data_IF_523576224023
#
_entry.id   IF_523576224023
#
_cell.length_a   1.000
_cell.length_b   1.000
_cell.length_c   1.000
_cell.angle_alpha   90.00
_cell.angle_beta   90.00
_cell.angle_gamma   90.00
#
_symmetry.space_group_name_H-M   'P 1'
#
loop_
_entity.id
_entity.type
_entity.pdbx_description
1 polymer ?
#
# COMPACT_ATOMS: atom_id res chain seq x y z
N UNK A 1 5.64 9.52 -2.66
CA UNK A 1 3.71 9.27 -2.45
C UNK A 1 2.89 8.26 -3.52
N UNK A 2 2.41 7.17 -2.81
CA UNK A 2 1.42 6.50 -3.65
C UNK A 2 0.35 6.60 -3.17
N UNK A 3 -0.52 7.39 -4.02
CA UNK A 3 -2.26 7.78 -4.19
C UNK A 3 -2.87 6.89 -4.00
N UNK A 4 -3.83 6.17 -3.08
CA UNK A 4 -5.07 4.97 -3.26
C UNK A 4 -5.82 5.75 -4.00
N UNK A 5 -6.07 4.51 -5.26
CA UNK A 5 -7.53 4.28 -5.55
C UNK A 5 -8.69 4.63 -5.02
N UNK A 6 -8.95 3.66 -4.20
CA UNK A 6 -10.24 3.80 -3.15
C UNK A 6 -10.87 4.79 -2.94
N UNK A 7 -10.29 6.16 -3.14
CA UNK A 7 -10.91 7.26 -2.52
C UNK A 7 -10.92 7.97 -3.86
N UNK A 8 -10.77 7.70 -5.31
CA UNK A 8 -10.92 8.21 -6.46
C UNK A 8 -12.19 7.61 -6.95
N UNK A 9 -13.14 8.66 -7.97
CA UNK A 9 -13.92 8.49 -8.79
C UNK A 9 -14.17 7.17 -9.22
N UNK A 10 -14.71 5.95 -9.06
CA UNK A 10 -14.68 4.86 -9.45
C UNK A 10 -15.18 4.97 -11.04
N UNK A 11 -16.12 5.83 -11.23
CA UNK A 11 -16.35 6.04 -12.40
C UNK A 11 -15.42 6.81 -13.93
N UNK A 12 -14.58 6.84 -12.99
CA UNK A 12 -13.18 7.85 -13.77
C UNK A 12 -12.03 7.63 -13.40
N UNK A 13 -11.50 5.96 -12.99
CA UNK A 13 -10.69 5.76 -12.51
C UNK A 13 -9.31 6.32 -13.28
N UNK A 14 -9.29 5.78 -14.84
CA UNK A 14 -8.69 5.83 -15.74
C UNK A 14 -8.53 7.53 -15.60
N UNK A 15 -8.74 8.31 -15.78
CA UNK A 15 -8.75 9.80 -15.87
C UNK A 15 -8.19 10.41 -14.73
N UNK A 16 -8.41 9.78 -13.76
CA UNK A 16 -7.62 9.98 -11.91
C UNK A 16 -6.26 9.72 -11.84
N UNK A 17 -6.45 8.46 -12.23
CA UNK A 17 -4.78 7.61 -12.43
C UNK A 17 -4.18 8.74 -13.03
N UNK A 18 -4.06 8.53 -14.18
CA UNK A 18 -3.39 9.88 -15.07
C UNK A 18 -3.33 11.05 -14.23
N UNK A 19 -3.98 11.91 -13.87
CA UNK A 19 -3.96 12.90 -13.04
C UNK A 19 -2.97 12.80 -12.23
N UNK A 20 -3.20 11.82 -11.10
CA UNK A 20 -1.75 11.67 -9.82
C UNK A 20 -0.19 11.35 -10.71
N UNK A 21 -0.13 10.76 -11.83
CA UNK A 21 0.95 10.17 -12.19
C UNK A 21 1.53 11.73 -12.81
N UNK A 22 0.30 12.40 -13.34
CA UNK A 22 0.85 13.99 -14.38
C UNK A 22 1.22 15.22 -12.91
N UNK A 23 0.65 14.89 -11.77
CA UNK A 23 0.84 15.52 -10.91
C UNK A 23 2.12 14.91 -9.72
N UNK A 24 2.78 14.09 -10.24
CA UNK A 24 4.20 13.97 -9.58
C UNK A 24 3.86 12.46 -8.23
N UNK A 25 2.38 11.54 -8.60
CA UNK A 25 2.81 10.45 -7.61
C UNK A 25 4.02 9.60 -8.56
N UNK A 26 4.56 9.03 -7.12
CA UNK A 26 5.58 8.04 -7.46
C UNK A 26 5.18 6.32 -7.52
N UNK A 27 4.00 5.87 -7.38
CA UNK A 27 3.08 4.74 -7.14
C UNK A 27 1.73 4.90 -7.42
N UNK A 28 0.98 4.06 -7.77
CA UNK A 28 -0.41 4.08 -7.63
C UNK A 28 -1.03 2.89 -6.42
N UNK A 29 -1.17 2.97 -5.46
CA UNK A 29 -1.79 2.17 -4.77
C UNK A 29 -3.13 1.84 -4.73
N UNK A 30 -3.37 0.60 -5.05
CA UNK A 30 -4.77 -0.36 -5.09
C UNK A 30 -4.90 -1.20 -4.30
N UNK A 31 -6.15 -0.54 -3.45
CA UNK A 31 -6.62 -1.78 -2.35
C UNK A 31 -7.57 -2.64 -3.16
N UNK A 32 -6.88 -3.83 -2.80
CA UNK A 32 -7.90 -5.02 -3.47
C UNK A 32 -8.47 -5.86 -2.22
N UNK A 33 -9.84 -6.18 -2.01
CA UNK A 33 -10.65 -6.35 -0.59
C UNK A 33 -11.88 -7.68 -1.74
N UNK A 34 -12.02 -8.38 -0.33
CA UNK A 34 -12.45 -9.44 -1.14
C UNK A 34 -13.89 -9.82 -0.07
N UNK A 35 -14.17 -8.48 0.95
CA UNK A 35 -15.62 -8.97 1.43
C UNK A 35 -15.56 -10.03 2.44
N UNK A 36 -14.15 -11.16 2.92
CA UNK A 36 -14.01 -12.00 3.63
C UNK A 36 -12.99 -11.71 4.30
N UNK A 37 -11.67 -10.90 4.01
CA UNK A 37 -10.77 -10.71 5.00
C UNK A 37 -10.77 -9.11 5.80
N UNK A 38 -11.99 -8.54 5.01
CA UNK A 38 -12.19 -7.22 5.12
C UNK A 38 -13.63 -6.82 4.72
N UNK A 39 -14.94 -6.23 5.66
CA UNK A 39 -15.99 -6.09 5.17
C UNK A 39 -16.20 -5.37 4.23
N UNK A 40 -15.43 -5.54 3.33
CA UNK A 40 -15.88 -4.61 1.70
C UNK A 40 -15.52 -5.19 0.36
N UNK A 41 -15.83 -5.09 -0.63
CA UNK A 41 -15.48 -5.43 -1.90
C UNK A 41 -14.90 -4.32 -2.09
N UNK A 42 -14.10 -4.35 -3.42
CA UNK A 42 -13.38 -3.29 -3.89
C UNK A 42 -13.23 -3.47 -5.73
N UNK A 43 -11.96 -3.83 -5.74
CA UNK A 43 -11.77 -4.58 -7.23
C UNK A 43 -11.17 -5.82 -7.48
N UNK A 44 -10.43 -5.86 -8.66
CA UNK A 44 -9.68 -7.41 -8.37
C UNK A 44 -8.67 -7.05 -10.05
N UNK A 45 -8.21 -7.87 -11.00
CA UNK A 45 -6.98 -7.80 -11.28
C UNK A 45 -8.35 -7.04 -13.38
N UNK A 46 -9.02 -7.34 -13.54
CA UNK A 46 -9.94 -6.77 -14.65
C UNK A 46 -9.39 -5.24 -14.51
N UNK A 47 -10.12 -4.46 -13.16
CA UNK A 47 -9.62 -3.08 -13.32
C UNK A 47 -7.82 -2.68 -13.39
N UNK A 48 -6.89 -3.60 -12.62
CA UNK A 48 -5.57 -3.46 -12.99
C UNK A 48 -5.23 -3.46 -14.50
N UNK A 49 -5.51 -4.29 -14.96
CA UNK A 49 -5.31 -4.63 -16.86
C UNK A 49 -5.75 -3.19 -17.77
N UNK A 50 -6.77 -2.69 -17.18
CA UNK A 50 -7.50 -1.35 -17.51
C UNK A 50 -6.71 -0.24 -17.73
N UNK A 51 -6.42 0.20 -16.30
CA UNK A 51 -5.35 0.78 -15.67
C UNK A 51 -3.94 1.30 -16.22
N UNK A 52 -3.57 -0.52 -16.43
CA UNK A 52 -2.05 -0.48 -17.14
C UNK A 52 -1.65 0.32 -18.73
N UNK A 53 -3.16 0.31 -18.99
CA UNK A 53 -2.61 0.97 -20.40
C UNK A 53 -3.46 2.82 -20.12
N UNK A 54 -3.18 3.12 -19.05
CA UNK A 54 -3.46 4.51 -18.85
C UNK A 54 -2.01 5.49 -18.17
N UNK A 55 -1.58 4.67 -17.07
CA UNK A 55 -0.53 5.37 -16.67
C UNK A 55 0.39 4.06 -16.90
N UNK A 56 2.00 4.83 -16.55
CA UNK A 56 3.00 3.86 -16.50
C UNK A 56 3.97 3.74 -15.07
N UNK A 57 3.28 4.42 -14.17
CA UNK A 57 3.95 4.38 -12.70
C UNK A 57 3.81 3.43 -12.12
N UNK A 58 4.37 2.53 -11.46
CA UNK A 58 4.41 1.61 -10.51
C UNK A 58 3.37 1.36 -9.72
N UNK A 59 2.58 -0.18 -10.12
CA UNK A 59 1.24 -0.20 -9.19
C UNK A 59 1.74 -1.25 -8.10
N UNK A 60 1.13 -0.82 -6.74
CA UNK A 60 1.56 -0.89 -5.12
C UNK A 60 0.36 -1.68 -5.04
N UNK A 61 0.42 -3.18 -5.29
CA UNK A 61 -1.28 -3.47 -5.29
C UNK A 61 -1.61 -4.38 -3.83
N UNK A 62 -2.13 -3.34 -3.17
CA UNK A 62 -2.51 -4.43 -1.71
C UNK A 62 -3.69 -5.74 -1.44
N UNK A 63 -3.46 -6.49 -1.02
CA UNK A 63 -4.32 -7.50 -0.93
C UNK A 63 -4.66 -7.70 0.40
N UNK A 64 -6.07 -7.22 0.62
CA UNK A 64 -6.96 -7.53 1.58
C UNK A 64 -7.43 -8.57 1.40
N UNK A 65 -7.25 -9.63 1.01
CA UNK A 65 -7.75 -10.70 0.27
C UNK A 65 -7.29 -12.58 1.18
N UNK A 66 -8.17 -13.22 1.74
CA UNK A 66 -7.75 -14.41 2.60
C UNK A 66 -8.57 -15.51 1.53
N UNK A 67 -7.51 -16.76 1.49
CA UNK A 67 -6.30 -17.02 1.37
C UNK A 67 -5.60 -15.96 -0.20
N UNK A 68 -4.70 -15.04 -0.06
CA UNK A 68 -4.20 -14.59 -0.83
C UNK A 68 -3.42 -15.34 -1.74
N UNK A 69 -2.75 -16.44 -2.00
CA UNK A 69 -2.14 -17.34 -2.86
C UNK A 69 -2.83 -17.80 -3.95
N UNK A 70 -3.80 -17.70 -4.39
CA UNK A 70 -4.36 -18.27 -5.28
C UNK A 70 -4.77 -17.13 -6.30
N UNK A 71 -4.26 -15.98 -6.11
CA UNK A 71 -4.65 -14.52 -6.46
C UNK A 71 -3.09 -13.77 -6.67
N UNK A 72 -2.20 -14.48 -6.68
CA UNK A 72 -1.18 -13.13 -6.56
C UNK A 72 -0.61 -13.49 -8.41
N UNK A 73 -0.83 -15.02 -9.10
CA UNK A 73 -0.42 -14.87 -10.77
C UNK A 73 -1.64 -13.92 -11.60
N UNK A 74 -2.57 -13.79 -10.86
CA UNK A 74 -3.72 -12.91 -11.66
C UNK A 74 -3.09 -11.53 -11.57
N UNK A 75 -2.98 -10.73 -10.59
CA UNK A 75 -2.55 -9.60 -10.36
C UNK A 75 -1.14 -9.20 -11.19
N UNK A 76 -0.24 -10.40 -11.07
CA UNK A 76 1.04 -10.03 -11.31
C UNK A 76 0.70 -10.07 -13.52
N UNK A 77 -0.05 -10.94 -13.49
CA UNK A 77 0.05 -10.42 -15.10
C UNK A 77 -1.25 -9.55 -15.31
N UNK A 78 -1.86 -8.74 -14.79
CA UNK A 78 -2.67 -7.63 -14.92
C UNK A 78 -1.57 -6.32 -14.40
N UNK A 79 -0.58 -6.50 -14.78
CA UNK A 79 0.45 -5.13 -14.23
C UNK A 79 1.16 -5.07 -13.00
N UNK A 80 0.54 -5.96 -11.70
CA UNK A 80 0.97 -5.07 -10.73
C UNK A 80 2.50 -5.05 -10.55
N UNK A 81 3.26 -4.45 -10.18
CA UNK A 81 4.57 -4.04 -10.03
C UNK A 81 4.78 -4.58 -8.34
N UNK A 82 4.03 -3.79 -7.56
CA UNK A 82 4.60 -4.50 -5.95
C UNK A 82 3.26 -5.40 -5.39
N UNK A 83 3.05 -6.71 -5.26
CA UNK A 83 2.08 -7.71 -4.78
C UNK A 83 1.94 -7.23 -3.08
N UNK A 84 1.17 -6.60 -2.16
CA UNK A 84 1.42 -6.60 -0.74
C UNK A 84 0.46 -7.74 0.10
N UNK A 85 1.28 -8.82 0.60
CA UNK A 85 -0.29 -9.64 1.20
C UNK A 85 -0.32 -9.47 2.45
N UNK A 86 -0.82 -9.56 3.81
CA UNK A 86 -1.25 -9.42 5.30
C UNK A 86 -0.64 -10.59 5.18
N UNK A 87 0.47 -10.56 6.51
CA UNK A 87 0.65 -11.64 7.39
C UNK A 87 -0.49 -12.29 7.85
N UNK A 88 -1.61 -11.77 7.96
CA UNK A 88 -2.78 -12.48 8.70
C UNK A 88 -3.81 -13.27 7.60
N UNK A 89 -3.16 -13.09 6.56
CA UNK A 89 -4.64 -13.74 5.03
C UNK A 89 -4.10 -15.48 4.95
N UNK A 90 -2.99 -16.01 5.57
CA UNK A 90 -2.66 -17.47 5.60
C UNK A 90 -1.36 -18.07 6.18
N UNK A 91 -0.94 -19.07 6.65
CA UNK A 91 -0.19 -19.38 7.06
C UNK A 91 1.15 -19.62 6.48
N UNK A 92 0.93 -19.39 5.40
CA UNK A 92 2.58 -19.71 4.74
C UNK A 92 2.99 -17.98 3.98
N UNK A 93 3.27 -17.39 5.08
CA UNK A 93 3.51 -16.26 4.79
C UNK A 93 4.83 -15.83 3.76
N UNK A 94 5.59 -16.92 4.18
CA UNK A 94 7.17 -16.86 3.35
C UNK A 94 7.12 -17.69 1.91
N UNK A 95 6.45 -18.46 1.95
CA UNK A 95 6.04 -19.14 0.78
C UNK A 95 5.35 -18.44 -0.24
N UNK A 96 4.59 -17.03 0.29
CA UNK A 96 3.65 -16.40 -0.43
C UNK A 96 4.56 -15.36 -1.29
N UNK A 97 5.40 -15.01 -0.03
CA UNK A 97 6.52 -13.85 -0.72
C UNK A 97 7.60 -14.31 -1.57
N UNK A 98 7.73 -15.66 -1.74
CA UNK A 98 8.37 -16.45 -2.87
C UNK A 98 7.84 -16.07 -3.54
N UNK A 99 6.57 -16.70 -3.88
CA UNK A 99 5.34 -17.02 -5.02
C UNK A 99 5.82 -15.26 -5.89
N UNK A 100 5.32 -14.00 -5.35
CA UNK A 100 5.44 -13.24 -5.79
C UNK A 100 6.79 -12.95 -6.28
N UNK A 101 7.79 -13.22 -5.62
CA UNK A 101 9.05 -12.75 -6.33
C UNK A 101 9.80 -13.98 -7.92
N UNK A 102 8.98 -14.98 -7.05
CA UNK A 102 9.42 -15.86 -8.77
C UNK A 102 8.39 -15.26 -9.87
N UNK A 103 7.55 -14.73 -9.71
CA UNK A 103 6.79 -14.39 -10.90
C UNK A 103 7.49 -12.38 -11.28
N UNK A 104 8.80 -12.32 -10.76
CA UNK A 104 9.32 -11.13 -11.23
C UNK A 104 8.68 -9.71 -10.53
N UNK A 105 7.80 -10.28 -9.36
CA UNK A 105 7.24 -8.82 -8.93
C UNK A 105 7.73 -7.96 -7.39
N UNK A 106 8.08 -7.33 -6.52
CA UNK A 106 8.27 -6.75 -5.58
C UNK A 106 7.29 -7.48 -4.24
N UNK A 107 7.76 -8.07 -3.29
CA UNK A 107 6.94 -8.59 -2.63
C UNK A 107 6.85 -8.14 -1.30
N UNK A 108 5.44 -7.88 -0.76
CA UNK A 108 5.42 -7.05 0.20
C UNK A 108 4.56 -7.55 0.97
N UNK A 109 4.32 -6.88 2.37
CA UNK A 109 3.91 -7.57 3.96
C UNK A 109 3.00 -6.63 4.30
N UNK A 110 1.85 -6.71 4.54
CA UNK A 110 1.27 -5.75 5.62
C UNK A 110 1.07 -6.63 6.46
N UNK A 111 0.69 -5.62 7.63
CA UNK A 111 0.37 -5.80 9.57
C UNK A 111 -0.84 -4.86 9.42
N UNK A 112 -1.66 -5.22 10.07
CA UNK A 112 -2.93 -5.03 10.96
C UNK A 112 -2.19 -3.92 12.11
N UNK A 113 -3.20 -2.98 12.50
CA UNK A 113 -3.10 -2.55 13.75
C UNK A 113 -2.84 -3.09 14.84
N UNK A 114 -3.44 -4.71 15.29
CA UNK A 114 -3.41 -5.72 16.37
C UNK A 114 -2.26 -6.80 16.29
N UNK A 115 -1.35 -6.31 14.90
CA UNK A 115 -0.28 -7.70 14.77
C UNK A 115 0.55 -6.97 15.13
N UNK A 116 1.90 -7.77 15.97
CA UNK A 116 2.81 -7.03 15.87
C UNK A 116 3.88 -6.52 15.07
N UNK A 117 5.31 -5.99 15.19
CA UNK A 117 5.77 -5.98 14.18
C UNK A 117 6.42 -7.54 14.06
N UNK A 118 6.78 -8.33 15.31
CA UNK A 118 7.86 -9.28 14.99
C UNK A 118 7.13 -10.50 13.94
N UNK A 119 6.00 -10.24 13.64
CA UNK A 119 5.54 -11.22 12.48
C UNK A 119 6.33 -11.18 11.49
N UNK A 120 7.00 -10.20 10.91
CA UNK A 120 8.18 -10.12 9.63
C UNK A 120 9.41 -10.34 9.62
N UNK A 121 9.90 -10.81 11.29
CA UNK A 121 11.42 -10.53 11.68
C UNK A 121 11.73 -12.00 10.70
N UNK A 122 11.20 -13.22 10.31
CA UNK A 122 11.90 -13.78 10.09
C UNK A 122 11.59 -14.08 8.32
N UNK A 123 10.77 -13.33 7.86
CA UNK A 123 10.32 -12.82 6.20
C UNK A 123 11.06 -11.37 5.39
N UNK A 124 11.91 -10.87 6.56
CA UNK A 124 12.54 -9.48 5.65
C UNK A 124 13.83 -9.92 4.68
N UNK A 125 14.05 -11.15 4.50
CA UNK A 125 15.52 -11.55 3.45
C UNK A 125 14.58 -11.66 2.15
N UNK A 126 13.27 -12.02 2.25
CA UNK A 126 12.38 -12.24 1.02
C UNK A 126 11.34 -10.72 0.61
N UNK A 127 11.04 -10.08 1.47
CA UNK A 127 10.15 -9.02 1.73
C UNK A 127 11.22 -7.88 1.00
N UNK A 128 10.42 -6.80 -0.22
CA UNK A 128 10.74 -5.78 -0.78
C UNK A 128 10.12 -4.60 0.24
N UNK A 129 9.35 -4.59 0.68
CA UNK A 129 8.60 -3.91 1.87
C UNK A 129 7.38 -4.10 2.91
N UNK A 130 7.56 -3.26 4.05
CA UNK A 130 6.72 -3.65 4.46
C UNK A 130 5.77 -2.34 4.87
N UNK A 131 4.44 -2.99 4.70
CA UNK A 131 3.43 -2.13 4.96
C UNK A 131 2.71 -2.14 6.47
N UNK A 132 2.78 -1.00 7.38
CA UNK A 132 2.25 -0.91 8.48
C UNK A 132 0.64 -0.20 8.61
N UNK A 133 -0.54 -0.79 8.61
CA UNK A 133 -1.41 -0.12 8.33
C UNK A 133 -1.75 0.52 9.44
N UNK A 134 -2.25 1.89 9.81
CA UNK A 134 -2.61 2.60 10.56
C UNK A 134 -3.99 3.56 10.80
N UNK A 135 -5.15 2.53 10.19
CA UNK A 135 -6.25 2.35 10.14
C UNK A 135 -7.13 0.59 10.23
N UNK A 136 -7.38 0.49 10.51
CA UNK A 136 -8.09 -1.17 10.14
C UNK A 136 -8.68 -1.06 9.11
N UNK A 137 -7.94 -1.73 8.52
CA UNK A 137 -8.39 -2.07 6.73
C UNK A 137 -9.95 -2.75 6.29
N UNK A 138 -9.95 -2.09 5.10
CA UNK A 138 -11.24 -2.21 4.62
C UNK A 138 -11.96 -1.21 3.88
N UNK A 139 -11.88 0.06 4.64
CA UNK A 139 -12.28 1.79 4.30
C UNK A 139 -11.72 2.91 4.28
N UNK A 140 -11.78 3.61 3.16
CA UNK A 140 -11.06 4.83 3.26
C UNK A 140 -11.37 6.03 4.17
N UNK A 141 -10.75 7.05 4.32
CA UNK A 141 -11.36 8.25 5.44
C UNK A 141 -11.45 8.06 6.82
N UNK A 142 -10.69 6.83 7.47
CA UNK A 142 -10.70 6.62 8.70
C UNK A 142 -10.05 7.39 9.10
N UNK A 143 -9.73 7.70 10.60
CA UNK A 143 -8.81 8.50 11.64
C UNK A 143 -7.74 7.85 11.65
N UNK A 144 -6.39 8.24 11.53
CA UNK A 144 -5.42 8.06 11.42
C UNK A 144 -5.60 7.24 13.31
N UNK A 145 -4.68 5.68 13.50
CA UNK A 145 -4.28 5.32 14.67
C UNK A 145 -2.81 5.62 14.98
N UNK A 146 -2.42 7.09 16.50
CA UNK A 146 -1.00 7.43 16.48
C UNK A 146 -0.20 6.51 17.29
N UNK A 147 -0.84 5.31 17.92
CA UNK A 147 0.24 4.67 18.35
C UNK A 147 0.66 3.51 17.40
N UNK A 148 0.05 3.46 15.92
CA UNK A 148 1.09 2.99 14.36
C UNK A 148 2.90 3.24 14.96
N UNK A 149 2.85 4.65 14.82
CA UNK A 149 4.18 5.01 15.18
C UNK A 149 5.27 4.35 15.68
N UNK A 150 4.96 3.49 16.43
CA UNK A 150 5.71 2.48 17.36
C UNK A 150 6.01 1.25 16.75
N UNK A 151 5.18 0.83 15.71
CA UNK A 151 5.04 0.03 15.20
C UNK A 151 6.14 0.19 14.06
N UNK A 152 5.82 1.09 13.33
CA UNK A 152 6.58 2.15 12.33
C UNK A 152 8.16 1.94 12.82
N UNK A 153 8.50 2.71 13.93
CA UNK A 153 9.86 2.66 14.05
C UNK A 153 10.71 1.01 14.90
N UNK A 154 9.88 0.61 15.34
CA UNK A 154 10.59 -1.08 15.07
C UNK A 154 11.10 -1.57 14.37
N UNK A 155 9.34 -1.79 13.07
CA UNK A 155 10.02 -2.10 11.62
C UNK A 155 11.15 -1.43 10.97
N UNK A 156 11.36 -0.19 11.62
CA UNK A 156 12.40 0.93 11.04
C UNK A 156 13.78 0.18 11.87
N UNK A 157 13.65 -0.31 12.43
CA UNK A 157 15.15 -1.17 13.79
C UNK A 157 15.15 -2.62 12.61
N UNK A 158 14.39 -3.36 12.36
CA UNK A 158 14.12 -4.57 11.99
C UNK A 158 14.93 -4.51 10.74
N UNK A 159 14.57 -3.35 9.65
CA UNK A 159 14.84 -3.75 8.28
C UNK A 159 16.31 -2.36 8.32
N UNK A 160 16.64 -2.05 8.97
CA UNK A 160 18.34 -1.25 9.21
C UNK A 160 19.37 -2.09 8.47
N UNK A 161 19.72 -1.43 7.69
CA UNK A 161 20.70 -1.71 6.60
C UNK A 161 20.07 -2.61 5.33
N UNK A 162 18.98 -2.74 5.11
CA UNK A 162 18.26 -3.68 4.17
C UNK A 162 17.68 -2.90 3.29
N UNK A 163 17.78 -3.02 2.08
CA UNK A 163 16.66 -2.40 0.69
C UNK A 163 14.94 -2.51 1.19
N UNK A 164 14.83 -2.20 1.78
CA UNK A 164 13.23 -3.06 2.51
C UNK A 164 12.83 -1.76 2.56
N UNK A 165 11.64 -0.82 2.14
CA UNK A 165 10.71 -0.03 1.93
C UNK A 165 9.49 0.41 3.32
N UNK A 166 9.13 1.38 3.87
CA UNK A 166 8.80 1.00 4.97
C UNK A 166 7.57 1.97 4.32
N UNK A 167 6.47 0.75 4.58
CA UNK A 167 5.04 2.14 3.55
C UNK A 167 3.61 2.17 4.79
N UNK A 168 3.39 3.15 4.84
CA UNK A 168 2.00 3.71 5.95
C UNK A 168 0.80 3.80 5.11
N UNK A 169 -0.21 3.40 5.40
CA UNK A 169 -1.79 3.00 4.98
C UNK A 169 -2.63 3.49 5.97
N UNK A 170 -3.08 4.62 5.85
CA UNK A 170 -4.50 4.90 6.55
C UNK A 170 -4.31 6.22 7.41
N UNK A 171 -5.28 7.56 7.05
CA UNK A 171 -5.74 8.32 7.46
C UNK A 171 -3.84 9.67 7.42
N UNK A 172 -3.61 9.23 6.11
CA UNK A 172 -2.81 9.74 5.79
C UNK A 172 -3.07 11.36 5.00
N UNK A 173 -2.32 12.66 5.70
CA UNK A 173 -2.11 14.09 5.16
C UNK A 173 -1.25 14.78 5.83
N UNK A 174 -1.41 16.29 5.57
CA UNK A 174 -0.22 16.89 5.94
C UNK A 174 0.29 17.37 7.49
N UNK A 175 -1.04 16.61 8.46
CA UNK A 175 -0.57 16.46 9.41
C UNK A 175 0.28 15.26 10.13
N UNK A 176 -0.54 14.13 9.78
CA UNK A 176 0.39 12.71 10.09
C UNK A 176 1.36 12.67 9.29
N UNK A 177 1.48 13.01 7.82
CA UNK A 177 2.84 12.43 7.23
C UNK A 177 4.13 12.43 7.78
N UNK A 178 4.35 13.65 8.20
CA UNK A 178 6.00 14.08 9.06
C UNK A 178 5.73 13.35 10.26
N UNK A 179 4.58 12.85 10.75
CA UNK A 179 4.98 12.09 12.21
C UNK A 179 5.29 10.79 11.74
N UNK A 180 4.92 10.10 10.64
CA UNK A 180 4.91 8.91 9.61
C UNK A 180 6.38 8.82 8.66
N UNK A 181 6.34 9.80 8.50
CA UNK A 181 8.67 9.89 8.32
C UNK A 181 9.06 10.11 9.22
N UNK A 182 8.81 10.63 10.28
CA UNK A 182 10.17 10.99 11.46
C UNK A 182 10.18 9.85 11.91
N UNK A 183 8.83 9.04 12.01
CA UNK A 183 8.70 7.54 12.83
C UNK A 183 9.90 6.20 11.67
N UNK A 184 9.68 6.67 10.59
CA UNK A 184 10.73 5.81 9.43
C UNK A 184 9.97 5.24 8.22
N UNK A 185 8.89 5.99 8.44
CA UNK A 185 7.95 5.48 6.81
C UNK A 185 8.89 5.92 5.40
N UNK A 186 8.61 5.30 5.01
CA UNK A 186 9.69 5.84 3.56
C UNK A 186 8.81 5.63 2.02
N UNK A 187 7.72 5.50 2.02
CA UNK A 187 6.71 5.11 1.28
C UNK A 187 5.15 5.74 2.21
N UNK A 188 4.48 6.39 1.56
CA UNK A 188 3.23 7.35 2.14
C UNK A 188 2.14 6.97 1.14
N UNK A 189 1.02 5.99 1.47
CA UNK A 189 -0.29 5.57 0.90
C UNK A 189 -1.38 6.50 1.21
N UNK A 190 -1.58 7.84 0.57
CA UNK A 190 -2.69 8.63 1.11
C UNK A 190 -4.22 8.76 -0.30
N UNK A 191 -4.99 8.30 0.34
CA UNK A 191 -6.21 8.02 -0.37
C UNK A 191 -7.15 9.53 -0.36
N UNK A 192 -8.17 9.65 0.64
CA UNK A 192 -8.79 11.43 0.62
C UNK A 192 -8.17 12.50 0.65
N UNK A 193 -7.04 12.78 1.09
CA UNK A 193 -6.10 13.69 0.96
C UNK A 193 -5.48 14.13 -0.17
N UNK A 194 -5.51 13.18 -1.11
CA UNK A 194 -4.85 13.62 -2.45
C UNK A 194 -6.48 13.78 -2.99
N UNK A 195 -7.15 13.01 -2.99
CA UNK A 195 -8.74 12.62 -4.35
C UNK A 195 -9.08 13.82 -3.77
N UNK A 196 -9.38 14.26 -2.40
CA UNK A 196 -10.76 15.39 -1.98
C UNK A 196 -10.05 16.91 -2.37
N UNK A 197 -8.58 16.86 -2.17
CA UNK A 197 -7.87 17.88 -2.82
C UNK A 197 -8.29 19.15 -4.69
N UNK A 198 -7.85 19.98 -4.61
CA UNK A 198 -8.52 21.05 -5.39
C UNK A 198 -7.36 21.38 -6.30
N UNK A 199 -5.75 20.98 -5.83
CA UNK A 199 -4.12 20.65 -6.36
C UNK A 199 -3.48 19.43 -5.59
N UNK A 200 -3.85 18.62 -6.58
CA UNK A 200 -3.36 16.99 -6.60
C UNK A 200 -1.76 17.30 -6.51
N UNK A 201 -0.63 17.68 -7.15
CA UNK A 201 0.59 17.77 -6.82
C UNK A 201 0.71 18.72 -5.45
N UNK A 202 0.08 19.90 -5.13
CA UNK A 202 0.20 20.42 -3.54
C UNK A 202 -0.12 20.08 -2.71
N UNK A 203 -1.39 19.03 -2.80
CA UNK A 203 -1.43 17.97 -1.73
C UNK A 203 -0.33 16.56 -1.14
N UNK A 204 0.48 16.79 -2.46
CA UNK A 204 1.34 15.30 -2.31
C UNK A 204 2.72 16.47 -1.68
N UNK A 205 2.64 17.31 -2.27
CA UNK A 205 4.46 17.80 -1.86
C UNK A 205 3.88 18.33 -0.70
N UNK A 206 3.26 18.86 0.14
CA UNK A 206 2.96 19.13 1.50
C UNK A 206 2.87 18.20 2.30
N UNK A 207 2.42 16.76 1.86
CA UNK A 207 2.93 15.42 2.36
C UNK A 207 4.15 15.10 2.87
N UNK A 208 5.19 15.31 1.24
CA UNK A 208 6.63 15.08 1.39
C UNK A 208 7.67 15.70 2.12
N UNK A 209 6.79 16.79 2.60
CA UNK A 209 7.90 17.48 3.64
C UNK A 209 8.50 18.78 2.42
N UNK A 210 8.50 19.83 3.10
CA UNK A 210 9.30 20.89 2.30
C UNK A 210 10.70 20.27 2.08
N UNK A 211 11.30 20.54 1.33
CA UNK A 211 13.03 20.39 1.22
C UNK A 211 13.56 20.82 1.76
#
# INVERSE_FOLDING_TARGET
MAPSLLAADFARLGEQAAAVEAAGADWLHLDVMDGHFVPNISFGPLVLKALRHQVRIPFDVHLMIAPADPYVAAFAEAGADHIIVHAEAGPHLHRTLQLIRSLGKRAGVALNPGTPADAVAHVLDVADLVLVMTVNPGFGGQAFIPGQLAKVAEVRGMVAGRPVAITVDGGINAVTAPQAVAAGATVLVAGTAVFGASNLRAAMDGMRGAP
#
